data_IF_266949598422
#
_entry.id   IF_266949598422
#
_cell.length_a   1.000
_cell.length_b   1.000
_cell.length_c   1.000
_cell.angle_alpha   90.00
_cell.angle_beta   90.00
_cell.angle_gamma   90.00
#
_symmetry.space_group_name_H-M   'P 1'
#
loop_
_entity.id
_entity.type
_entity.pdbx_description
1 polymer ?
#
# COMPACT_ATOMS: atom_id res chain seq x y z
N UNK A 1 -23.01 -25.43 2.35
CA UNK A 1 -23.16 -24.89 1.04
C UNK A 1 -23.43 -23.00 1.10
N UNK A 2 -23.54 -22.64 0.75
CA UNK A 2 -24.30 -20.74 0.64
C UNK A 2 -24.96 -20.28 1.74
N UNK A 3 -23.53 -19.71 2.74
CA UNK A 3 -24.31 -18.13 3.45
C UNK A 3 -23.57 -16.85 2.44
N UNK A 4 -24.57 -16.88 1.89
CA UNK A 4 -24.68 -15.56 1.10
C UNK A 4 -25.91 -14.85 1.52
N UNK A 5 -25.96 -13.52 2.40
CA UNK A 5 -26.84 -12.48 2.47
C UNK A 5 -27.65 -11.51 1.41
N UNK A 6 -28.49 -11.19 0.75
CA UNK A 6 -28.70 -10.76 -0.17
C UNK A 6 -28.52 -9.17 -0.57
N UNK A 7 -27.47 -8.78 0.43
CA UNK A 7 -27.46 -7.50 0.23
C UNK A 7 -25.87 -7.62 -0.12
N UNK A 8 -24.89 -8.47 0.17
CA UNK A 8 -23.84 -8.06 -0.44
C UNK A 8 -23.88 -8.07 -2.16
N UNK A 9 -23.10 -6.81 -2.38
CA UNK A 9 -23.47 -6.38 -3.98
C UNK A 9 -22.18 -6.94 -4.57
N UNK A 10 -22.52 -8.08 -4.61
CA UNK A 10 -20.98 -8.84 -5.35
C UNK A 10 -20.95 -8.34 -6.49
N UNK A 11 -19.76 -7.18 -6.37
CA UNK A 11 -18.97 -6.95 -7.46
C UNK A 11 -18.02 -7.38 -7.48
N UNK A 12 -18.31 -8.30 -9.11
CA UNK A 12 -17.39 -9.37 -9.39
C UNK A 12 -16.25 -8.69 -10.45
N UNK A 13 -15.38 -8.34 -10.34
CA UNK A 13 -14.29 -8.26 -11.47
C UNK A 13 -13.65 -9.29 -12.01
N UNK A 14 -13.53 -8.79 -12.84
CA UNK A 14 -12.85 -10.05 -14.21
C UNK A 14 -11.64 -9.33 -14.81
N UNK A 15 -10.99 -10.14 -14.54
CA UNK A 15 -9.71 -10.14 -15.31
C UNK A 15 -9.49 -9.94 -16.67
N UNK A 16 -8.86 -9.13 -17.12
CA UNK A 16 -8.51 -8.86 -19.14
C UNK A 16 -7.12 -8.54 -18.67
N UNK A 17 -6.34 -9.45 -19.92
CA UNK A 17 -5.54 -9.53 -20.06
C UNK A 17 -4.93 -8.04 -20.90
N UNK A 18 -5.51 -7.15 -21.49
CA UNK A 18 -5.33 -6.11 -22.32
C UNK A 18 -5.68 -4.59 -21.60
N UNK A 19 -5.61 -5.11 -20.43
CA UNK A 19 -5.95 -3.66 -19.26
C UNK A 19 -4.39 -2.96 -19.63
N UNK A 20 -4.79 -1.56 -19.94
CA UNK A 20 -3.77 -0.48 -19.65
C UNK A 20 -2.92 -0.34 -18.56
N UNK A 21 -1.66 -0.06 -18.87
CA UNK A 21 -0.53 0.25 -17.34
C UNK A 21 -1.08 0.88 -16.75
N UNK A 22 -1.00 0.36 -15.15
CA UNK A 22 -1.12 0.63 -14.05
C UNK A 22 -1.01 2.24 -13.93
N UNK A 23 -2.27 3.07 -13.92
CA UNK A 23 -1.43 4.40 -13.28
C UNK A 23 -0.70 4.83 -11.92
N UNK A 24 0.71 5.61 -12.41
CA UNK A 24 1.45 5.73 -11.42
C UNK A 24 0.20 7.11 -10.38
N UNK A 25 0.32 6.81 -9.16
CA UNK A 25 -0.01 7.66 -8.42
C UNK A 25 0.72 8.15 -7.60
N UNK A 26 0.85 9.24 -7.17
CA UNK A 26 1.79 10.32 -6.91
C UNK A 26 0.48 10.86 -5.42
N UNK A 27 1.12 10.25 -3.87
CA UNK A 27 0.26 10.96 -3.24
C UNK A 27 0.96 11.87 -2.30
N UNK A 28 0.68 13.04 -1.67
CA UNK A 28 1.54 13.74 -1.23
C UNK A 28 2.16 13.21 0.45
N UNK A 29 0.89 12.21 1.41
CA UNK A 29 1.39 11.97 2.21
C UNK A 29 2.21 10.47 1.98
N UNK A 30 3.22 10.12 1.06
CA UNK A 30 3.55 8.37 0.70
C UNK A 30 4.47 8.61 1.84
N UNK A 31 5.44 9.17 1.89
CA UNK A 31 7.07 9.49 2.89
C UNK A 31 6.39 9.73 4.46
N UNK A 32 5.04 10.05 5.05
CA UNK A 32 4.82 9.84 6.06
C UNK A 32 4.45 8.67 6.38
N UNK A 33 3.54 8.23 5.60
CA UNK A 33 3.02 6.23 5.34
C UNK A 33 4.31 5.42 5.65
N UNK A 34 5.26 5.90 4.59
CA UNK A 34 6.06 4.92 4.68
C UNK A 34 7.22 5.18 6.16
N UNK A 35 7.16 6.20 6.14
CA UNK A 35 8.06 6.37 7.56
C UNK A 35 7.49 5.88 9.13
N UNK A 36 6.48 5.72 9.09
CA UNK A 36 5.19 5.31 9.86
C UNK A 36 5.46 3.82 9.94
N UNK A 37 5.60 3.17 8.93
CA UNK A 37 5.76 1.67 8.41
C UNK A 37 7.25 1.09 8.93
N UNK A 38 7.96 1.92 8.30
CA UNK A 38 9.47 1.58 8.60
C UNK A 38 9.72 2.06 10.19
N UNK A 39 9.01 2.54 10.96
CA UNK A 39 9.18 3.03 12.23
C UNK A 39 8.46 1.88 12.92
N UNK A 40 7.46 0.97 12.33
CA UNK A 40 6.18 0.00 12.55
C UNK A 40 5.46 0.95 13.76
N UNK A 41 5.07 1.73 13.44
CA UNK A 41 3.99 3.06 14.46
C UNK A 41 3.00 2.38 13.61
N UNK A 42 2.29 0.96 14.19
CA UNK A 42 0.99 0.49 13.16
C UNK A 42 -0.07 0.76 13.53
N UNK A 43 -0.85 1.98 14.53
CA UNK A 43 -2.13 2.77 14.33
C UNK A 43 -1.53 4.30 14.05
N UNK A 44 -1.02 4.88 13.28
CA UNK A 44 -0.33 5.95 12.68
C UNK A 44 -0.78 5.11 10.98
N UNK A 45 0.06 3.83 10.97
CA UNK A 45 0.03 3.29 9.47
C UNK A 45 -1.66 3.13 9.19
N UNK A 46 -2.35 2.53 10.40
CA UNK A 46 -3.73 2.24 10.03
C UNK A 46 -4.57 3.24 9.71
N UNK A 47 -4.39 4.63 10.46
CA UNK A 47 -4.93 6.00 10.11
C UNK A 47 -4.17 6.45 8.53
N UNK A 48 -3.29 6.17 8.34
CA UNK A 48 -2.71 6.90 7.26
C UNK A 48 -3.38 5.79 6.12
N UNK A 49 -3.28 4.70 6.24
CA UNK A 49 -3.78 3.50 5.23
C UNK A 49 -5.16 3.85 4.93
N UNK A 50 -6.26 4.00 5.90
CA UNK A 50 -7.89 4.73 6.22
C UNK A 50 -7.52 6.19 4.81
N UNK A 51 -6.70 6.88 5.55
CA UNK A 51 -6.54 8.00 4.30
C UNK A 51 -6.18 8.06 3.01
N UNK A 52 -5.24 7.38 2.54
CA UNK A 52 -4.91 6.51 1.65
C UNK A 52 -6.11 5.94 0.71
N UNK A 53 -6.61 5.25 0.87
CA UNK A 53 -7.86 4.78 0.45
C UNK A 53 -9.43 5.61 0.04
N UNK A 54 -9.63 6.52 0.94
CA UNK A 54 -10.16 7.74 0.82
C UNK A 54 -9.62 8.76 -0.21
N UNK A 55 -7.82 8.62 -0.61
CA UNK A 55 -7.88 9.51 -1.26
C UNK A 55 -7.78 9.01 -3.03
N UNK A 56 -7.87 7.72 -2.65
CA UNK A 56 -8.04 6.48 -4.09
C UNK A 56 -9.30 6.90 -4.27
N UNK A 57 -10.42 7.02 -3.67
CA UNK A 57 -11.84 6.94 -3.97
C UNK A 57 -12.26 8.30 -4.47
N UNK A 58 -11.46 9.56 -4.14
CA UNK A 58 -11.66 10.59 -4.66
C UNK A 58 -10.62 11.18 -6.07
N UNK A 59 -9.98 10.23 -6.31
CA UNK A 59 -9.32 10.24 -7.61
C UNK A 59 -10.49 9.98 -9.12
N UNK A 60 -10.77 10.75 -9.56
CA UNK A 60 -11.61 10.25 -10.78
C UNK A 60 -10.81 8.72 -11.75
N UNK A 61 -11.47 8.11 -12.04
CA UNK A 61 -11.02 7.32 -13.05
C UNK A 61 -10.32 6.19 -12.71
N UNK A 62 -10.12 5.92 -11.21
CA UNK A 62 -8.90 5.18 -10.39
C UNK A 62 -9.60 3.92 -10.25
N UNK A 63 -8.94 3.07 -11.29
CA UNK A 63 -8.90 1.36 -11.08
C UNK A 63 -8.60 0.31 -10.14
N UNK A 64 -9.19 -0.55 -9.64
CA UNK A 64 -8.39 -1.42 -8.18
C UNK A 64 -7.10 -1.77 -8.53
N UNK A 65 -6.75 -2.02 -9.84
CA UNK A 65 -5.80 -2.17 -10.76
C UNK A 65 -4.41 -0.87 -10.56
N UNK A 66 -5.10 0.21 -10.57
CA UNK A 66 -4.02 1.23 -9.90
C UNK A 66 -3.64 1.36 -8.17
N UNK A 67 -4.71 1.23 -7.49
CA UNK A 67 -4.55 1.26 -5.89
C UNK A 67 -4.06 0.15 -5.56
N UNK A 68 -4.24 -1.28 -6.42
CA UNK A 68 -3.16 -2.16 -5.94
C UNK A 68 -1.71 -1.93 -6.82
N UNK A 69 -1.49 -1.82 -7.52
CA UNK A 69 -0.15 -1.22 -8.05
C UNK A 69 0.84 -0.24 -7.15
N UNK A 70 -0.04 0.59 -6.90
CA UNK A 70 0.57 1.65 -5.84
C UNK A 70 1.00 1.29 -4.72
N UNK A 71 -0.23 0.28 -3.80
CA UNK A 71 0.27 -0.12 -2.90
C UNK A 71 1.47 -1.29 -2.77
N UNK A 72 1.39 -1.87 -4.17
CA UNK A 72 3.06 -3.12 -3.97
C UNK A 72 4.41 -2.02 -4.14
N UNK A 73 4.04 -1.02 -5.01
CA UNK A 73 5.07 0.02 -4.97
C UNK A 73 5.39 0.38 -3.48
N UNK A 74 4.55 0.67 -2.67
CA UNK A 74 4.76 1.25 -0.86
C UNK A 74 5.61 0.19 -0.48
N UNK A 75 4.55 -1.41 -0.84
CA UNK A 75 5.31 -2.52 -0.16
C UNK A 75 6.97 -2.31 -0.05
N UNK A 76 6.95 -2.20 -1.52
CA UNK A 76 8.69 -2.96 -2.18
C UNK A 76 9.33 -1.54 -1.77
N UNK A 77 9.60 -0.35 -1.52
CA UNK A 77 10.09 1.05 -0.38
C UNK A 77 10.18 0.62 0.01
N UNK A 78 9.05 -0.09 1.69
CA UNK A 78 9.58 -0.10 2.69
C UNK A 78 10.58 -0.88 3.09
N UNK A 79 9.93 -2.30 2.18
CA UNK A 79 11.28 -3.61 1.96
C UNK A 79 12.79 -3.15 1.61
N UNK A 80 12.98 -2.21 0.94
CA UNK A 80 14.20 -1.29 0.53
C UNK A 80 14.56 -1.09 1.80
N UNK A 81 14.09 -0.05 2.37
CA UNK A 81 14.69 1.08 3.08
C UNK A 81 14.44 -0.30 4.88
N UNK A 82 14.07 -0.90 4.91
CA UNK A 82 14.32 -2.28 6.07
C UNK A 82 15.58 -2.73 5.47
N UNK A 83 15.71 -3.58 4.18
CA UNK A 83 17.00 -4.08 3.97
C UNK A 83 18.39 -3.22 3.70
N UNK A 84 18.21 -1.55 3.17
CA UNK A 84 19.26 -1.09 3.77
C UNK A 84 19.78 -1.43 5.10
N UNK A 85 18.73 -1.10 6.04
CA UNK A 85 19.00 -0.30 7.22
C UNK A 85 19.55 -1.66 8.76
N UNK A 86 18.76 -2.52 7.81
CA UNK A 86 18.83 -3.87 8.69
C UNK A 86 20.61 -4.17 8.84
N UNK A 87 21.47 -4.23 7.50
CA UNK A 87 23.05 -4.20 7.56
C UNK A 87 23.91 -3.24 8.59
N UNK A 88 23.40 -1.95 8.43
CA UNK A 88 23.71 -0.61 8.98
C UNK A 88 23.65 -0.76 10.60
N UNK A 89 22.39 -1.38 11.26
CA UNK A 89 21.84 -1.94 12.32
C UNK A 89 22.86 -2.76 13.24
N UNK A 90 23.41 -3.86 12.18
CA UNK A 90 24.29 -5.07 12.90
C UNK A 90 25.91 -4.54 13.25
N UNK A 91 26.34 -3.52 12.07
CA UNK A 91 27.51 -2.75 12.11
C UNK A 91 28.29 -1.50 13.44
N UNK A 92 26.51 -0.63 13.55
CA UNK A 92 26.62 -0.20 14.93
C UNK A 92 26.82 -1.10 16.43
N UNK A 93 26.03 -2.52 16.60
CA UNK A 93 26.18 -3.10 17.38
C UNK A 93 27.60 -3.96 17.84
N UNK A 94 28.22 -3.69 16.51
CA UNK A 94 29.99 -4.51 16.65
C UNK A 94 30.84 -3.43 17.18
N UNK A 95 30.28 -2.37 17.80
CA UNK A 95 31.18 -1.39 18.01
C UNK A 95 31.09 -1.36 19.32
N UNK A 96 30.70 -1.60 20.44
CA UNK A 96 30.24 -1.33 21.37
C UNK A 96 30.57 -2.65 22.62
#
# INVERSE_FOLDING_TARGET
MNQRRREDTETVYFYRASLPAARRITWEHTDELLFCMEAGRTEEVRQWVGRLFLFYRSLPAVTLGDAKYSCYNMVDQVKYMMNYSVPALQMSHAEA
#
